data_IF_178260236579
#
_entry.id   IF_178260236579
#
_cell.length_a   1.000
_cell.length_b   1.000
_cell.length_c   1.000
_cell.angle_alpha   90.00
_cell.angle_beta   90.00
_cell.angle_gamma   90.00
#
_symmetry.space_group_name_H-M   'P 1'
#
loop_
_entity.id
_entity.type
_entity.pdbx_description
1 polymer ?
#
# COMPACT_ATOMS: atom_id res chain seq x y z
N UNK A 1 -31.94 7.37 -10.22
CA UNK A 1 -31.21 6.39 -9.00
C UNK A 1 -30.21 7.50 -8.71
N UNK A 2 -30.18 7.49 -7.07
CA UNK A 2 -28.93 8.47 -6.32
C UNK A 2 -27.91 7.53 -6.26
N UNK A 3 -26.87 8.07 -6.97
CA UNK A 3 -25.49 7.45 -6.26
C UNK A 3 -24.93 7.52 -5.15
N UNK A 4 -24.37 6.42 -4.65
CA UNK A 4 -24.21 5.94 -3.30
C UNK A 4 -22.66 6.88 -3.24
N UNK A 5 -22.62 7.72 -2.06
CA UNK A 5 -21.17 8.28 -1.76
C UNK A 5 -20.05 7.35 -1.42
N UNK A 6 -19.05 7.37 -1.63
CA UNK A 6 -18.13 6.61 -1.44
C UNK A 6 -17.89 6.66 0.49
N UNK A 7 -18.45 7.37 1.44
CA UNK A 7 -18.89 7.10 3.03
C UNK A 7 -19.82 5.89 2.96
N UNK A 8 -20.77 5.87 2.07
CA UNK A 8 -22.26 4.96 2.25
C UNK A 8 -21.68 3.42 2.29
N UNK A 9 -20.93 2.88 1.45
CA UNK A 9 -20.05 2.09 0.90
C UNK A 9 -19.63 1.28 2.11
N UNK A 10 -20.05 -0.11 2.11
CA UNK A 10 -19.61 -1.10 3.08
C UNK A 10 -18.65 -1.81 2.68
N UNK A 11 -18.02 -2.98 3.46
CA UNK A 11 -17.72 -3.61 2.86
C UNK A 11 -17.98 -4.76 2.15
N UNK A 12 -19.30 -5.01 2.77
CA UNK A 12 -20.32 -5.99 1.32
C UNK A 12 -20.21 -5.80 0.44
N UNK A 13 -20.47 -4.21 0.23
CA UNK A 13 -20.63 -3.67 -1.40
C UNK A 13 -19.65 -4.15 -2.12
N UNK A 14 -18.80 -3.73 -1.55
CA UNK A 14 -17.50 -4.27 -2.14
C UNK A 14 -16.72 -5.42 -2.51
N UNK A 15 -17.57 -6.22 -1.59
CA UNK A 15 -17.50 -8.19 -1.84
C UNK A 15 -16.10 -8.50 -1.13
N UNK A 16 -15.78 -7.78 -0.16
CA UNK A 16 -14.78 -7.53 0.98
C UNK A 16 -15.01 -8.76 1.77
N UNK A 17 -14.33 -9.92 2.07
CA UNK A 17 -14.92 -10.49 3.45
C UNK A 17 -13.92 -10.10 4.34
N UNK A 18 -14.41 -10.37 6.02
CA UNK A 18 -13.42 -10.57 6.82
C UNK A 18 -12.09 -10.89 6.77
N UNK A 19 -12.27 -12.10 6.08
CA UNK A 19 -10.69 -12.55 6.09
C UNK A 19 -9.85 -11.83 5.02
N UNK A 20 -10.51 -11.18 3.98
CA UNK A 20 -9.93 -11.01 2.89
C UNK A 20 -9.35 -9.66 3.19
N UNK A 21 -10.04 -8.46 3.71
CA UNK A 21 -9.67 -7.28 4.73
C UNK A 21 -8.53 -7.48 5.99
N UNK A 22 -8.30 -9.09 6.34
CA UNK A 22 -7.04 -8.85 7.45
C UNK A 22 -6.25 -9.40 6.63
N UNK A 23 -5.84 -9.64 5.42
CA UNK A 23 -5.05 -10.48 4.24
C UNK A 23 -4.00 -9.02 4.18
N UNK A 24 -5.40 -8.13 3.29
CA UNK A 24 -5.26 -7.03 2.73
C UNK A 24 -4.52 -5.97 3.80
N UNK A 25 -5.16 -6.07 5.07
CA UNK A 25 -4.46 -5.08 6.31
C UNK A 25 -3.21 -5.80 6.61
N UNK A 26 -2.66 -6.93 6.57
CA UNK A 26 -1.41 -7.44 7.04
C UNK A 26 -0.36 -7.28 5.68
N UNK A 27 -0.71 -7.37 4.22
CA UNK A 27 -0.32 -6.87 3.13
C UNK A 27 0.38 -5.53 3.52
N UNK A 28 -0.17 -4.31 4.23
CA UNK A 28 0.11 -3.39 4.16
C UNK A 28 0.54 -2.79 5.14
N UNK A 29 0.58 -3.44 6.35
CA UNK A 29 1.62 -3.48 7.23
C UNK A 29 2.99 -3.65 7.11
N UNK A 30 3.10 -4.35 6.23
CA UNK A 30 4.79 -4.71 6.03
C UNK A 30 4.90 -3.82 5.02
N UNK A 31 4.65 -2.90 4.94
CA UNK A 31 5.16 -2.00 3.79
C UNK A 31 6.83 -1.36 3.90
N UNK A 32 6.33 -0.69 5.38
CA UNK A 32 8.06 -0.53 5.79
C UNK A 32 8.58 -1.22 6.11
N UNK A 33 8.57 -2.57 6.46
CA UNK A 33 9.71 -3.55 6.34
C UNK A 33 10.38 -3.70 4.90
N UNK A 34 9.09 -3.91 3.80
CA UNK A 34 9.80 -3.63 2.64
C UNK A 34 10.13 -2.82 1.86
N UNK A 35 10.59 -1.00 2.36
CA UNK A 35 10.94 -0.19 2.10
C UNK A 35 12.40 -0.18 2.54
N UNK A 36 12.13 -0.23 3.99
CA UNK A 36 13.52 -0.76 4.30
C UNK A 36 14.91 -1.87 3.83
N UNK A 37 13.97 -3.07 3.56
CA UNK A 37 14.60 -3.89 2.68
C UNK A 37 15.16 -3.72 1.07
N UNK A 38 14.29 -2.88 0.66
CA UNK A 38 14.71 -2.09 -0.64
C UNK A 38 16.06 -1.20 -0.34
N UNK A 39 15.87 -0.21 0.37
CA UNK A 39 17.17 0.66 0.77
C UNK A 39 18.34 0.32 0.96
N UNK A 40 18.28 -0.75 2.03
CA UNK A 40 19.36 -1.63 2.51
C UNK A 40 19.92 -2.63 1.31
N UNK A 41 19.14 -3.09 0.80
CA UNK A 41 19.43 -3.97 -0.35
C UNK A 41 20.08 -3.33 -1.71
N UNK A 42 20.12 -2.01 -2.04
CA UNK A 42 20.79 -1.24 -2.84
C UNK A 42 22.33 -1.12 -2.18
N UNK A 43 22.13 -0.74 -1.31
CA UNK A 43 23.53 -0.37 -0.13
C UNK A 43 24.63 -1.51 -0.45
N UNK A 44 23.92 -2.36 -0.78
CA UNK A 44 25.20 -3.99 -0.23
C UNK A 44 25.62 -4.32 -1.39
N UNK A 45 25.10 -3.83 -2.89
CA UNK A 45 24.97 -4.55 -4.20
C UNK A 45 26.54 -3.51 -4.33
N UNK A 46 27.43 -2.81 -3.81
CA UNK A 46 28.51 -2.53 -4.14
C UNK A 46 29.82 -3.04 -2.76
N UNK A 47 30.05 -4.29 -3.29
CA UNK A 47 31.57 -4.43 -3.06
C UNK A 47 31.91 -5.87 -3.28
N UNK A 48 32.60 -5.58 -4.27
CA UNK A 48 33.85 -6.80 -4.52
C UNK A 48 33.47 -8.29 -5.29
N UNK A 49 33.76 -8.27 -6.27
CA UNK A 49 34.93 -8.56 -7.20
C UNK A 49 35.40 -10.41 -6.63
N UNK A 50 33.99 -11.27 -6.55
CA UNK A 50 33.84 -12.41 -6.71
C UNK A 50 33.50 -13.75 -8.25
N UNK A 51 34.62 -14.20 -8.26
CA UNK A 51 33.89 -15.01 -9.39
C UNK A 51 33.38 -16.52 -8.46
N UNK A 52 32.09 -16.56 -9.55
CA UNK A 52 31.11 -17.26 -9.43
C UNK A 52 31.23 -18.28 -10.43
N UNK A 53 31.26 -19.70 -9.95
CA UNK A 53 31.17 -20.77 -10.83
C UNK A 53 29.63 -21.56 -11.26
N UNK A 54 29.56 -21.45 -12.27
CA UNK A 54 28.16 -21.46 -13.30
C UNK A 54 27.75 -23.03 -11.75
N UNK A 55 26.23 -22.90 -12.38
CA UNK A 55 25.16 -24.02 -11.88
C UNK A 55 24.20 -23.72 -11.36
N UNK A 56 23.89 -22.49 -10.12
CA UNK A 56 22.61 -22.23 -9.17
C UNK A 56 22.42 -21.05 -8.99
N UNK A 57 21.06 -20.26 -9.28
CA UNK A 57 20.72 -18.95 -9.24
C UNK A 57 21.29 -17.94 -8.07
N UNK A 58 22.62 -17.07 -8.07
CA UNK A 58 23.29 -16.94 -7.37
C UNK A 58 22.67 -16.08 -5.85
N UNK A 59 23.11 -15.80 -5.04
CA UNK A 59 22.60 -14.63 -3.64
C UNK A 59 21.97 -13.73 -4.27
N UNK A 60 22.75 -12.88 -5.01
CA UNK A 60 22.89 -11.63 -5.73
C UNK A 60 21.41 -11.73 -6.70
N UNK A 61 21.34 -12.61 -7.44
CA UNK A 61 20.36 -12.09 -8.48
C UNK A 61 18.88 -12.71 -7.10
N UNK A 62 18.85 -13.75 -6.04
CA UNK A 62 17.78 -14.10 -5.44
C UNK A 62 17.34 -12.78 -4.71
N UNK A 63 17.93 -11.83 -4.31
CA UNK A 63 17.99 -10.35 -3.79
C UNK A 63 17.68 -9.81 -4.35
N UNK A 64 18.00 -9.37 -5.87
CA UNK A 64 17.35 -8.58 -6.88
C UNK A 64 16.10 -8.97 -7.09
N UNK A 65 15.51 -10.38 -7.09
CA UNK A 65 14.05 -11.09 -6.91
C UNK A 65 13.21 -10.42 -6.21
N UNK A 66 13.69 -10.44 -4.87
CA UNK A 66 13.31 -10.10 -3.86
C UNK A 66 12.93 -8.26 -3.96
N UNK A 67 13.65 -7.48 -4.34
CA UNK A 67 13.48 -6.60 -4.07
C UNK A 67 12.73 -5.53 -4.98
N UNK A 68 12.76 -6.50 -6.07
CA UNK A 68 11.60 -6.26 -7.46
C UNK A 68 9.90 -6.66 -6.97
N UNK A 69 9.92 -7.41 -5.82
CA UNK A 69 8.57 -7.93 -5.58
C UNK A 69 8.20 -6.77 -4.57
N UNK A 70 9.44 -6.74 -4.09
CA UNK A 70 9.10 -6.01 -2.43
C UNK A 70 8.44 -4.08 -3.35
N UNK A 71 9.67 -3.70 -4.66
CA UNK A 71 9.17 -2.65 -4.95
C UNK A 71 7.44 -2.75 -5.72
N UNK A 72 7.36 -3.93 -6.33
CA UNK A 72 5.57 -3.74 -6.95
C UNK A 72 5.00 -4.07 -5.51
N UNK A 73 5.14 -4.49 -4.52
CA UNK A 73 4.08 -4.73 -2.81
C UNK A 73 3.68 -3.24 -2.69
N UNK A 74 4.95 -2.68 -2.51
CA UNK A 74 5.00 -1.54 -2.17
C UNK A 74 4.04 -0.46 -3.25
N UNK A 75 4.54 -0.33 -4.33
CA UNK A 75 3.67 0.27 -5.68
C UNK A 75 2.16 0.19 -5.56
N UNK A 76 1.87 -0.94 -5.82
CA UNK A 76 0.60 -1.05 -4.98
C UNK A 76 -0.48 -0.64 -4.44
N UNK A 77 -0.01 -0.14 -3.25
CA UNK A 77 -0.30 0.29 -2.00
C UNK A 77 -0.48 1.64 -1.89
N UNK A 78 0.55 2.36 -2.71
CA UNK A 78 0.80 3.98 -3.08
C UNK A 78 0.24 3.93 -4.06
N UNK A 79 -0.37 3.46 -4.89
CA UNK A 79 -1.53 3.02 -6.13
C UNK A 79 -2.67 3.31 -5.99
N UNK A 80 -3.04 2.40 -4.69
CA UNK A 80 -4.53 2.16 -4.02
C UNK A 80 -4.35 3.29 -3.69
N UNK A 81 -3.92 4.17 -2.95
CA UNK A 81 -3.95 4.98 -1.82
C UNK A 81 -4.16 6.02 -3.03
N UNK A 82 -3.56 6.40 -3.86
CA UNK A 82 -3.83 7.59 -5.25
C UNK A 82 -5.12 7.65 -5.44
N UNK A 83 -5.43 6.08 -5.68
CA UNK A 83 -6.48 5.87 -6.49
C UNK A 83 -7.70 6.59 -6.06
N UNK A 84 -7.67 5.89 -4.17
CA UNK A 84 -8.78 6.42 -3.74
C UNK A 84 -9.31 7.86 -3.32
N UNK A 85 -8.11 8.60 -3.42
CA UNK A 85 -8.28 10.01 -3.22
C UNK A 85 -6.79 10.43 -3.19
N UNK A 86 -6.11 11.44 -4.63
CA UNK A 86 -5.54 12.29 -4.64
C UNK A 86 -5.39 13.01 -3.42
N UNK A 87 -5.89 13.73 -3.05
CA UNK A 87 -6.27 14.80 -1.85
C UNK A 87 -5.81 14.59 -0.64
N UNK A 88 -5.94 13.21 -0.08
CA UNK A 88 -5.90 12.45 1.36
C UNK A 88 -4.66 11.39 1.39
N UNK A 89 -4.33 10.83 -0.35
CA UNK A 89 -3.47 9.49 0.06
C UNK A 89 -2.43 9.47 0.07
N UNK A 90 -1.71 10.49 0.98
CA UNK A 90 -0.55 10.62 2.28
C UNK A 90 -1.14 10.12 3.39
N UNK A 91 -2.22 11.01 4.04
CA UNK A 91 -2.86 10.00 5.22
C UNK A 91 -3.46 8.88 5.39
N UNK A 92 -4.21 8.51 4.13
CA UNK A 92 -4.57 6.66 3.90
C UNK A 92 -3.44 6.01 3.97
N UNK A 93 -2.15 6.46 3.17
CA UNK A 93 -1.19 5.36 3.26
C UNK A 93 -0.35 5.76 4.96
N UNK A 94 -0.11 6.83 5.23
CA UNK A 94 -0.18 6.27 6.68
C UNK A 94 -0.88 5.36 7.84
N UNK A 95 -2.21 5.52 7.46
CA UNK A 95 -3.32 5.06 8.08
C UNK A 95 -3.05 3.70 7.77
N UNK A 96 -2.93 2.86 6.80
CA UNK A 96 -3.13 1.60 6.56
C UNK A 96 -1.81 1.13 6.57
N UNK A 97 -0.78 1.54 6.44
CA UNK A 97 0.58 1.28 6.46
C UNK A 97 0.90 1.27 7.68
N UNK A 98 0.87 1.82 8.92
CA UNK A 98 1.60 1.90 10.09
C UNK A 98 -0.19 1.97 10.98
N UNK A 99 -1.44 1.19 10.91
CA UNK A 99 -2.56 1.28 12.10
C UNK A 99 -2.77 2.24 12.34
N UNK A 100 -2.40 3.54 12.00
CA UNK A 100 -3.08 4.72 12.56
C UNK A 100 -4.28 5.55 12.40
N UNK A 101 -5.58 5.62 13.41
CA UNK A 101 -6.59 6.15 13.88
C UNK A 101 -6.96 7.74 12.94
N UNK A 102 -7.65 7.89 12.36
CA UNK A 102 -8.44 9.54 12.25
C UNK A 102 -7.68 10.13 13.22
N UNK A 103 -7.63 10.08 14.71
CA UNK A 103 -7.81 10.84 15.83
C UNK A 103 -6.34 10.99 15.77
N UNK A 104 -5.33 10.19 15.88
CA UNK A 104 -3.77 9.85 15.97
C UNK A 104 -3.07 11.07 14.91
N UNK A 105 -3.88 10.62 12.98
CA UNK A 105 -3.43 11.59 12.50
C UNK A 105 -3.67 13.06 12.03
N UNK A 106 -4.53 13.55 12.73
CA UNK A 106 -5.08 14.56 13.05
C UNK A 106 -4.22 15.92 13.96
N UNK A 107 -3.04 14.85 14.63
CA UNK A 107 -1.98 15.58 15.27
C UNK A 107 -1.03 15.38 14.58
N UNK A 108 -0.99 14.50 13.64
CA UNK A 108 0.42 14.47 12.75
C UNK A 108 1.54 15.99 12.59
N UNK A 109 2.54 15.83 13.08
CA UNK A 109 3.43 17.28 12.30
C UNK A 109 3.89 17.36 11.50
N UNK A 110 4.15 16.09 10.76
CA UNK A 110 4.67 16.44 9.54
C UNK A 110 3.45 16.53 8.06
N UNK A 111 2.23 16.14 8.29
CA UNK A 111 1.26 15.71 7.61
C UNK A 111 0.39 17.02 7.98
N UNK A 112 0.40 17.51 9.74
CA UNK A 112 -0.93 18.27 9.44
C UNK A 112 -2.48 17.79 9.61
N UNK A 113 -3.58 18.97 10.05
CA UNK A 113 -5.20 18.45 9.96
C UNK A 113 -5.25 18.05 8.94
N UNK A 114 -6.38 16.68 8.81
CA UNK A 114 -6.95 16.40 7.72
C UNK A 114 -8.00 16.99 7.37
N UNK A 115 -7.76 17.24 5.98
CA UNK A 115 -8.84 18.22 5.08
C UNK A 115 -10.24 17.52 5.07
N UNK A 116 -10.78 16.73 5.55
CA UNK A 116 -11.90 16.19 6.04
C UNK A 116 -12.27 15.60 7.23
N UNK A 117 -13.60 15.58 7.28
CA UNK A 117 -13.94 14.86 8.38
C UNK A 117 -14.07 13.11 8.18
N UNK A 118 -13.98 12.48 10.05
CA UNK A 118 -13.90 11.14 10.02
C UNK A 118 -14.43 10.23 9.46
N UNK A 119 -15.82 10.57 8.97
CA UNK A 119 -16.42 9.67 8.38
C UNK A 119 -16.46 9.35 6.98
N UNK A 120 -15.83 10.47 6.50
CA UNK A 120 -15.40 10.44 4.68
C UNK A 120 -13.86 9.90 4.35
N UNK A 121 -13.52 10.27 6.07
CA UNK A 121 -12.10 9.40 5.83
C UNK A 121 -12.35 8.06 5.88
N UNK A 122 -12.88 7.71 6.65
CA UNK A 122 -13.03 5.53 6.51
C UNK A 122 -13.69 5.46 5.23
N UNK A 123 -14.63 6.28 4.63
CA UNK A 123 -14.95 5.95 3.65
C UNK A 123 -14.09 6.14 2.48
N UNK A 124 -12.87 6.58 2.54
CA UNK A 124 -11.92 6.55 1.56
C UNK A 124 -10.90 5.81 1.77
N UNK A 125 -10.84 5.01 3.24
CA UNK A 125 -10.25 4.00 3.74
C UNK A 125 -10.69 3.15 3.34
N UNK A 126 -12.28 2.41 3.09
CA UNK A 126 -12.52 1.66 2.55
C UNK A 126 -12.05 1.19 0.74
N UNK A 127 -12.26 2.35 0.68
CA UNK A 127 -12.20 2.59 -0.88
C UNK A 127 -10.91 2.29 -1.22
N UNK A 128 -9.76 2.75 -0.79
CA UNK A 128 -8.07 2.13 -0.56
C UNK A 128 -8.19 0.48 -0.79
N UNK A 129 -9.06 -0.20 0.41
CA UNK A 129 -8.46 -1.51 0.24
C UNK A 129 -9.67 -2.15 -0.35
N UNK A 130 -10.47 -1.31 -1.62
CA UNK A 130 -11.08 -2.41 -2.22
C UNK A 130 -10.28 -2.01 -3.70
N UNK A 131 -9.61 -0.62 -4.08
CA UNK A 131 -8.62 -0.47 -4.92
C UNK A 131 -7.22 -1.51 -4.89
N UNK A 132 -6.91 -1.95 -3.26
CA UNK A 132 -5.78 -2.54 -3.49
C UNK A 132 -6.39 -4.06 -4.09
N UNK A 133 -7.33 -4.60 -3.06
CA UNK A 133 -8.06 -5.48 -3.85
C UNK A 133 -8.05 -6.22 -4.94
N UNK A 134 -8.57 -4.97 -6.01
CA UNK A 134 -8.41 -5.42 -7.44
C UNK A 134 -7.16 -5.32 -8.19
N UNK A 135 -6.18 -4.31 -7.45
CA UNK A 135 -4.64 -4.76 -8.15
C UNK A 135 -4.47 -6.14 -7.63
N UNK A 136 -4.30 -6.60 -6.44
CA UNK A 136 -3.80 -7.97 -5.85
C UNK A 136 -4.94 -8.90 -7.24
N UNK A 137 -5.62 -8.54 -7.42
CA UNK A 137 -6.46 -9.88 -8.58
C UNK A 137 -5.75 -9.23 -10.10
N UNK A 138 -5.31 -8.50 -10.60
CA UNK A 138 -4.66 -8.09 -11.13
C UNK A 138 -5.57 -7.42 -12.42
N UNK A 139 -6.22 -6.33 -11.38
CA UNK A 139 -7.25 -5.24 -12.32
C UNK A 139 -6.37 -4.42 -12.06
N UNK A 140 -6.84 -3.53 -13.57
CA UNK A 140 -6.13 -2.16 -13.47
C UNK A 140 -7.01 -0.97 -12.94
N UNK A 141 -6.60 -0.17 -12.37
CA UNK A 141 -7.10 1.03 -12.03
C UNK A 141 -7.54 2.22 -12.93
N UNK A 142 -8.84 2.18 -13.59
CA UNK A 142 -9.05 3.21 -14.24
C UNK A 142 -8.50 5.04 -13.33
N UNK A 143 -7.63 5.35 -14.33
CA UNK A 143 -8.02 6.89 -13.88
C UNK A 143 -8.85 7.77 -13.47
N UNK A 144 -9.41 7.87 -12.29
CA UNK A 144 -10.58 8.68 -12.27
C UNK A 144 -10.16 10.23 -12.68
N UNK A 145 -10.70 10.82 -13.52
CA UNK A 145 -10.54 11.74 -14.30
C UNK A 145 -11.23 13.29 -12.88
#
# INVERSE_FOLDING_TARGET
MKQKRVRDFTWKDYGISPYRYRELKNFCLQYIEKKKKIRYGLSAVRLDGMPGKSGNVSPVEMRAFENLKNEQDCRMIEEAAKAASSQIWRYLLKSVTEDVSFEMLEYDTVLGRIPMGKTDFYGYRRLFYRNLDRLKNGDKLSAVG
#
